data_IF_339932763629
#
_entry.id   IF_339932763629
#
_cell.length_a   1.000
_cell.length_b   1.000
_cell.length_c   1.000
_cell.angle_alpha   90.00
_cell.angle_beta   90.00
_cell.angle_gamma   90.00
#
_symmetry.space_group_name_H-M   'P 1'
#
loop_
_entity.id
_entity.type
_entity.pdbx_description
1 polymer ?
#
# COMPACT_ATOMS: atom_id res chain seq x y z
N UNK A 1 -28.79 -3.77 -26.26
CA UNK A 1 -28.26 -3.24 -24.76
C UNK A 1 -27.12 -2.76 -25.01
N UNK A 2 -26.22 -1.25 -24.43
CA UNK A 2 -24.93 -1.29 -24.30
C UNK A 2 -24.51 -1.78 -22.75
N UNK A 3 -23.27 -3.13 -23.54
CA UNK A 3 -22.45 -3.79 -22.37
C UNK A 3 -21.44 -2.53 -22.32
N UNK A 4 -22.03 -1.89 -20.64
CA UNK A 4 -20.82 -1.12 -20.54
C UNK A 4 -19.82 -2.19 -20.34
N UNK A 5 -18.78 -1.46 -20.68
CA UNK A 5 -17.11 -2.09 -20.75
C UNK A 5 -17.27 -2.71 -19.25
N UNK A 6 -16.15 -3.76 -18.44
CA UNK A 6 -16.18 -4.16 -17.20
C UNK A 6 -15.38 -2.99 -16.43
N UNK A 7 -15.56 -2.61 -15.82
CA UNK A 7 -14.80 -1.84 -14.29
C UNK A 7 -13.17 -2.37 -14.58
N UNK A 8 -12.41 -1.61 -14.47
CA UNK A 8 -10.74 -1.73 -14.61
C UNK A 8 -10.54 -2.14 -12.99
N UNK A 9 -9.97 -2.87 -12.97
CA UNK A 9 -9.76 -3.49 -11.60
C UNK A 9 -8.30 -3.43 -11.67
N UNK A 10 -7.82 -2.69 -9.97
CA UNK A 10 -6.17 -2.79 -8.97
C UNK A 10 -6.64 -3.30 -7.83
N UNK A 11 -5.59 -4.13 -7.27
CA UNK A 11 -5.23 -4.86 -6.26
C UNK A 11 -3.75 -4.09 -5.98
N UNK A 12 -4.07 -3.27 -5.11
CA UNK A 12 -2.74 -2.25 -4.59
C UNK A 12 -1.89 -3.55 -3.18
N UNK A 13 -1.12 -4.26 -3.03
CA UNK A 13 -0.23 -4.60 -2.13
C UNK A 13 0.45 -3.82 -1.88
N UNK A 14 0.66 -3.88 -0.17
CA UNK A 14 1.37 -3.08 0.32
C UNK A 14 2.07 -3.04 1.70
N UNK A 15 2.99 -2.52 2.44
CA UNK A 15 3.70 -2.48 3.80
C UNK A 15 3.32 -1.14 4.04
N UNK A 16 2.85 -0.79 5.21
CA UNK A 16 3.33 0.64 6.29
C UNK A 16 4.40 0.65 6.22
N UNK A 17 5.48 -0.30 6.10
CA UNK A 17 7.20 0.19 6.04
C UNK A 17 7.42 0.32 4.57
N UNK A 18 6.89 0.43 3.27
CA UNK A 18 7.48 0.87 2.42
C UNK A 18 6.81 2.51 1.77
N UNK A 19 7.77 3.78 1.75
CA UNK A 19 7.67 5.16 1.12
C UNK A 19 6.99 4.94 0.01
N UNK A 20 7.12 4.21 -1.09
CA UNK A 20 7.06 3.94 -2.11
C UNK A 20 5.06 3.72 -2.30
N UNK A 21 5.03 2.43 -1.20
CA UNK A 21 3.22 2.40 -1.15
C UNK A 21 3.21 3.02 -0.97
N UNK A 22 3.24 3.78 0.68
CA UNK A 22 2.34 5.22 1.14
C UNK A 22 2.43 6.08 -0.57
N UNK A 23 3.27 6.31 -1.20
CA UNK A 23 3.07 7.25 -2.58
C UNK A 23 1.80 6.49 -3.45
N UNK A 24 1.82 5.48 -3.82
CA UNK A 24 1.13 4.78 -4.58
C UNK A 24 -0.68 4.45 -4.30
N UNK A 25 -0.48 4.15 -2.86
CA UNK A 25 -1.62 4.70 -2.04
C UNK A 25 -2.28 6.05 -2.13
N UNK A 26 -1.86 7.30 -2.28
CA UNK A 26 -1.73 8.31 -2.05
C UNK A 26 -2.32 8.90 -3.51
N UNK A 27 -1.32 8.42 -4.56
CA UNK A 27 -2.00 8.68 -6.40
C UNK A 27 -3.37 7.78 -6.43
N UNK A 28 -3.74 6.29 -5.97
CA UNK A 28 -4.82 5.74 -6.25
C UNK A 28 -5.75 6.84 -5.89
N UNK A 29 -5.58 6.79 -4.20
CA UNK A 29 -6.53 7.76 -3.28
C UNK A 29 -7.19 8.82 -4.23
N UNK A 30 -5.78 10.08 -4.33
CA UNK A 30 -6.61 11.46 -4.78
C UNK A 30 -6.57 11.73 -6.30
N UNK A 31 -5.84 10.54 -7.35
CA UNK A 31 -6.01 11.00 -8.34
C UNK A 31 -7.40 10.70 -8.84
N UNK A 32 -7.49 11.75 -10.14
CA UNK A 32 -8.82 11.44 -11.20
C UNK A 32 -9.26 10.51 -11.68
N UNK A 33 -7.44 9.93 -12.17
CA UNK A 33 -6.91 9.10 -13.24
C UNK A 33 -7.60 7.39 -12.65
N UNK A 34 -7.62 7.19 -11.87
CA UNK A 34 -8.12 5.95 -10.97
C UNK A 34 -9.34 6.12 -10.20
N UNK A 35 -10.06 7.23 -10.42
CA UNK A 35 -11.48 7.12 -10.17
C UNK A 35 -12.31 6.09 -10.57
N UNK A 36 -12.50 5.93 -11.60
CA UNK A 36 -13.21 4.61 -12.46
C UNK A 36 -12.70 3.49 -12.15
N UNK A 37 -11.38 3.12 -11.40
CA UNK A 37 -11.00 1.57 -11.00
C UNK A 37 -11.66 1.29 -10.02
N UNK A 38 -12.30 0.19 -9.65
CA UNK A 38 -12.52 -0.57 -8.30
C UNK A 38 -11.02 -1.15 -7.82
N UNK A 39 -10.82 -0.36 -6.34
CA UNK A 39 -9.77 -0.44 -6.13
C UNK A 39 -9.34 -1.20 -5.10
N UNK A 40 -8.82 -2.59 -4.87
CA UNK A 40 -8.65 -3.33 -3.41
C UNK A 40 -7.59 -3.01 -2.54
N UNK A 41 -7.29 -3.07 -1.41
CA UNK A 41 -5.94 -2.02 -0.45
C UNK A 41 -5.34 -3.41 0.38
N UNK A 42 -4.88 -4.05 -0.33
CA UNK A 42 -4.29 -5.49 0.63
C UNK A 42 -3.15 -5.67 1.32
N UNK A 43 -2.69 -5.71 2.47
CA UNK A 43 -1.57 -5.90 3.27
C UNK A 43 -0.76 -6.71 2.93
N UNK A 44 0.40 -6.80 3.15
CA UNK A 44 1.01 -7.47 2.95
C UNK A 44 2.60 -8.21 3.43
N UNK A 45 3.60 -8.73 3.68
CA UNK A 45 4.79 -8.42 4.19
C UNK A 45 5.57 -8.67 3.18
N UNK A 46 6.09 -7.54 3.18
CA UNK A 46 7.57 -6.80 2.65
C UNK A 46 8.46 -7.52 3.28
N UNK A 47 8.60 -8.16 4.22
CA UNK A 47 9.85 -9.10 4.35
C UNK A 47 9.54 -10.39 4.03
N UNK A 48 8.69 -10.89 3.85
CA UNK A 48 8.40 -12.33 3.47
C UNK A 48 8.90 -12.71 2.04
N UNK A 49 7.72 -11.45 1.62
CA UNK A 49 8.54 -11.48 -0.01
C UNK A 49 9.79 -11.30 -0.58
N UNK A 50 10.46 -10.38 0.34
CA UNK A 50 11.85 -10.21 0.16
C UNK A 50 12.62 -11.60 0.38
N UNK A 51 12.43 -12.14 1.70
CA UNK A 51 12.80 -13.18 1.55
C UNK A 51 13.09 -14.68 0.45
N UNK A 52 11.63 -15.10 0.49
CA UNK A 52 11.15 -15.56 -0.79
C UNK A 52 11.33 -15.34 -2.05
N UNK A 53 11.40 -14.03 -2.68
CA UNK A 53 12.07 -14.50 -3.80
C UNK A 53 13.50 -14.14 -3.70
N UNK A 54 14.34 -13.95 -2.56
CA UNK A 54 16.10 -13.81 -2.45
C UNK A 54 16.09 -12.46 -2.99
N UNK A 55 15.44 -11.79 -2.60
CA UNK A 55 16.17 -10.22 -3.18
C UNK A 55 16.26 -9.30 -1.67
N UNK A 56 17.70 -8.82 -1.62
CA UNK A 56 18.50 -8.21 -0.24
C UNK A 56 17.61 -7.33 -0.03
N UNK A 57 17.13 -7.10 1.66
CA UNK A 57 16.27 -5.86 1.90
C UNK A 57 17.37 -4.78 1.87
N UNK A 58 16.54 -3.93 1.53
CA UNK A 58 16.80 -2.06 0.45
C UNK A 58 18.66 -1.68 1.66
N UNK A 59 18.43 -1.66 2.69
CA UNK A 59 19.03 -1.42 4.18
C UNK A 59 20.33 -2.72 4.13
N UNK A 60 20.19 -3.60 3.88
CA UNK A 60 21.50 -4.23 3.46
C UNK A 60 22.32 -4.14 2.10
N UNK A 61 22.33 -3.12 1.31
CA UNK A 61 22.94 -3.10 0.34
C UNK A 61 23.23 -0.99 0.66
N UNK A 62 24.39 -1.01 0.70
CA UNK A 62 25.40 0.50 0.64
C UNK A 62 24.69 1.67 0.34
N UNK A 63 24.15 1.78 -0.64
CA UNK A 63 24.10 2.84 -1.22
C UNK A 63 22.29 3.06 -1.22
N UNK A 64 21.26 1.73 -1.14
CA UNK A 64 19.82 1.79 -1.67
C UNK A 64 19.59 2.45 -0.42
N UNK A 65 20.04 2.79 0.76
CA UNK A 65 18.90 3.94 1.72
C UNK A 65 19.03 4.97 1.33
N UNK A 66 20.48 5.71 0.88
CA UNK A 66 20.45 6.93 0.60
C UNK A 66 19.55 7.51 -0.80
N UNK A 67 19.57 6.41 -1.69
CA UNK A 67 18.55 6.37 -2.47
C UNK A 67 17.10 6.50 -2.37
N UNK A 68 17.02 5.07 -1.60
CA UNK A 68 15.28 5.56 -1.40
C UNK A 68 15.15 7.21 -0.68
N UNK A 69 15.72 7.25 0.13
CA UNK A 69 15.58 8.95 0.39
C UNK A 69 15.55 9.88 0.00
N UNK A 70 16.47 9.91 -1.00
CA UNK A 70 16.44 11.12 -2.06
C UNK A 70 15.11 10.72 -2.65
N UNK A 71 14.76 9.35 -3.39
CA UNK A 71 13.53 9.04 -4.24
C UNK A 71 12.36 9.33 -3.55
N UNK A 72 12.20 9.15 -2.95
CA UNK A 72 10.75 9.19 -1.68
C UNK A 72 10.36 10.73 -1.82
N UNK A 73 11.11 11.89 -1.56
CA UNK A 73 11.32 13.08 -1.39
C UNK A 73 11.04 13.38 -2.94
N UNK A 74 11.46 13.43 -3.36
CA UNK A 74 11.79 13.69 -5.36
C UNK A 74 10.40 13.59 -5.96
N UNK A 75 9.65 12.32 -6.02
CA UNK A 75 8.00 11.56 -5.78
C UNK A 75 6.91 12.93 -5.35
N UNK A 76 7.19 12.40 -3.58
CA UNK A 76 6.36 13.23 -2.62
C UNK A 76 6.40 14.75 -3.46
N UNK A 77 7.55 15.65 -3.54
CA UNK A 77 7.43 16.80 -4.41
C UNK A 77 7.05 16.88 -5.55
N UNK A 78 6.98 15.87 -6.75
CA UNK A 78 6.30 15.67 -8.08
C UNK A 78 5.01 15.28 -7.78
N UNK A 79 4.44 14.52 -7.04
CA UNK A 79 3.01 14.33 -7.06
C UNK A 79 2.00 14.95 -5.64
N UNK A 80 2.86 15.82 -4.77
CA UNK A 80 2.09 16.57 -4.03
C UNK A 80 1.52 15.90 -3.21
N UNK A 81 2.34 14.69 -2.75
CA UNK A 81 2.11 14.31 -1.45
C UNK A 81 2.87 14.07 0.05
N UNK A 82 2.47 14.80 1.09
CA UNK A 82 2.88 15.24 2.11
C UNK A 82 4.03 13.89 2.29
N UNK A 83 5.38 13.91 2.85
CA UNK A 83 6.44 13.46 3.37
C UNK A 83 7.41 13.94 4.30
N UNK A 84 8.08 13.32 5.49
CA UNK A 84 8.58 14.03 6.51
C UNK A 84 10.17 13.70 5.16
N UNK A 85 10.76 14.73 5.94
CA UNK A 85 12.55 15.20 5.67
C UNK A 85 13.50 13.92 5.87
N UNK A 86 13.16 13.48 6.92
CA UNK A 86 13.92 12.31 7.12
C UNK A 86 13.24 11.03 7.07
N UNK A 87 14.01 9.72 6.93
CA UNK A 87 13.24 8.59 7.59
C UNK A 87 12.68 8.44 8.79
N UNK A 88 11.24 7.82 8.93
CA UNK A 88 10.62 7.72 10.29
C UNK A 88 11.89 7.35 11.10
N UNK A 89 11.91 7.32 12.07
CA UNK A 89 12.77 6.76 13.77
C UNK A 89 12.42 5.22 13.71
N UNK A 90 13.85 4.54 13.57
CA UNK A 90 13.65 3.15 13.52
C UNK A 90 13.43 2.67 11.95
N UNK A 91 13.56 3.55 11.16
CA UNK A 91 13.57 2.76 9.72
C UNK A 91 14.64 2.11 9.72
N UNK A 92 14.33 0.53 8.84
CA UNK A 92 13.19 -0.21 8.64
C UNK A 92 12.45 -0.41 10.42
N UNK A 93 11.34 -0.32 10.32
CA UNK A 93 10.60 -0.30 11.76
C UNK A 93 9.60 -2.23 11.72
N UNK A 94 9.24 -3.14 12.92
CA UNK A 94 8.46 -4.00 12.36
C UNK A 94 7.28 -3.52 11.91
N UNK A 95 6.46 -4.01 10.88
CA UNK A 95 4.78 -3.89 10.71
C UNK A 95 4.25 -5.05 10.80
N UNK A 96 4.76 -6.57 11.03
CA UNK A 96 3.73 -7.68 11.35
C UNK A 96 2.57 -7.77 11.99
N UNK A 97 2.55 -7.09 13.18
CA UNK A 97 1.03 -7.16 14.14
C UNK A 97 -0.06 -5.97 13.12
N UNK A 98 0.52 -4.95 12.96
CA UNK A 98 -0.29 -4.18 12.75
C UNK A 98 -1.03 -4.54 10.81
N UNK A 99 -0.05 -5.33 10.20
CA UNK A 99 -0.40 -5.74 8.82
C UNK A 99 -1.45 -6.72 9.13
N UNK A 100 -0.85 -7.31 10.05
CA UNK A 100 -2.12 -8.78 10.20
C UNK A 100 -3.37 -8.10 10.49
N UNK A 101 -3.56 -7.14 11.73
CA UNK A 101 -4.52 -6.46 11.81
C UNK A 101 -5.34 -6.13 10.74
N UNK A 102 -4.46 -5.35 9.89
CA UNK A 102 -5.11 -4.90 8.51
C UNK A 102 -5.77 -5.61 7.58
N UNK A 103 -5.34 -6.92 7.81
CA UNK A 103 -5.62 -7.63 7.08
C UNK A 103 -7.38 -8.28 7.33
N UNK A 104 -7.17 -8.65 8.86
CA UNK A 104 -8.27 -8.64 9.09
C UNK A 104 -9.31 -7.82 9.04
N UNK A 105 -9.12 -6.58 9.41
CA UNK A 105 -9.89 -5.23 9.16
C UNK A 105 -10.63 -5.04 7.95
N UNK A 106 -9.38 -5.71 6.41
CA UNK A 106 -9.42 -5.53 5.25
C UNK A 106 -10.97 -6.19 4.40
N UNK A 107 -10.76 -7.68 5.39
CA UNK A 107 -11.97 -8.51 5.61
C UNK A 107 -13.24 -8.46 5.91
N UNK A 108 -13.24 -8.04 7.34
CA UNK A 108 -14.44 -7.71 8.09
C UNK A 108 -14.77 -6.08 7.68
N UNK A 109 -14.33 -5.44 7.88
CA UNK A 109 -14.46 -4.15 7.98
C UNK A 109 -13.77 -3.02 6.28
N UNK A 110 -14.46 -3.66 5.49
CA UNK A 110 -13.95 -3.12 3.84
C UNK A 110 -13.76 -1.67 3.81
N UNK A 111 -15.07 -1.19 4.21
CA UNK A 111 -15.14 0.29 4.19
C UNK A 111 -14.06 1.16 5.03
N UNK A 112 -13.84 0.98 6.01
CA UNK A 112 -13.28 1.27 6.77
C UNK A 112 -11.83 1.18 7.01
N UNK A 113 -10.85 0.16 6.57
CA UNK A 113 -9.68 -0.06 5.99
C UNK A 113 -8.82 0.82 5.25
N UNK A 114 -9.40 1.69 4.08
CA UNK A 114 -8.53 2.65 3.50
C UNK A 114 -8.81 4.16 4.31
N UNK A 115 -9.21 4.63 5.33
CA UNK A 115 -9.23 5.28 6.62
C UNK A 115 -8.21 4.78 7.09
N UNK A 116 -7.88 4.00 8.01
CA UNK A 116 -7.35 3.37 8.70
C UNK A 116 -6.05 3.34 8.16
N UNK A 117 -5.61 2.82 7.31
CA UNK A 117 -4.59 2.53 6.26
C UNK A 117 -3.80 4.32 6.34
N UNK A 118 -4.74 5.00 5.64
CA UNK A 118 -3.97 6.75 5.27
C UNK A 118 -4.01 7.30 6.54
N UNK A 119 -4.58 6.60 7.50
CA UNK A 119 -4.23 7.86 9.21
C UNK A 119 -2.89 7.12 9.15
N UNK A 120 -2.33 5.98 9.48
CA UNK A 120 -1.40 5.18 9.47
C UNK A 120 -0.25 5.85 8.85
N UNK A 121 -0.18 5.98 7.55
CA UNK A 121 0.76 6.32 6.74
C UNK A 121 0.80 7.82 6.82
N UNK A 122 -0.04 8.10 7.02
CA UNK A 122 0.00 9.96 7.54
C UNK A 122 0.86 10.11 8.77
N UNK A 123 1.22 9.04 9.78
CA UNK A 123 1.33 9.55 11.09
C UNK A 123 2.68 9.24 10.49
N UNK A 124 2.97 7.97 9.79
CA UNK A 124 4.38 7.36 9.70
C UNK A 124 5.43 8.27 8.83
N UNK A 125 5.13 8.42 7.06
CA UNK A 125 5.60 9.09 6.49
C UNK A 125 5.53 10.43 6.44
N UNK A 126 4.23 10.68 6.73
CA UNK A 126 4.10 12.22 6.69
C UNK A 126 4.53 13.36 8.02
N UNK A 127 3.88 12.56 9.01
CA UNK A 127 4.74 12.89 10.39
C UNK A 127 6.12 12.31 10.81
N UNK A 128 6.44 11.36 10.68
CA UNK A 128 7.54 10.83 10.93
C UNK A 128 7.65 10.18 12.15
N UNK A 129 6.35 9.48 12.55
CA UNK A 129 5.95 8.66 13.86
C UNK A 129 6.15 7.20 13.44
N UNK A 130 6.91 6.73 13.03
CA UNK A 130 7.04 5.47 13.54
C UNK A 130 6.14 4.52 14.46
N UNK A 131 5.63 5.17 15.99
CA UNK A 131 5.60 4.78 16.77
C UNK A 131 3.79 4.55 16.56
N UNK A 132 3.26 5.01 15.80
CA UNK A 132 2.03 4.73 15.30
C UNK A 132 2.01 3.36 14.67
N UNK A 133 2.74 2.50 14.41
CA UNK A 133 2.31 1.16 13.76
C UNK A 133 3.39 0.16 14.26
N UNK A 134 4.33 0.38 15.48
CA UNK A 134 5.26 -0.22 16.08
C UNK A 134 4.25 -0.64 17.64
N UNK A 135 3.55 0.75 18.50
CA UNK A 135 2.84 0.42 19.36
C UNK A 135 1.84 0.18 19.80
N UNK A 136 1.70 -0.93 19.83
CA UNK A 136 0.01 -1.56 19.98
C UNK A 136 -0.90 -0.51 20.85
N UNK A 137 -0.31 0.08 21.63
CA UNK A 137 -1.42 1.09 22.45
C UNK A 137 -1.75 2.40 21.59
N UNK A 138 -0.82 2.51 20.52
CA UNK A 138 -0.79 3.64 19.57
C UNK A 138 -1.43 3.65 18.45
N UNK A 139 -1.57 2.45 17.72
CA UNK A 139 -2.14 1.90 16.60
C UNK A 139 -3.75 1.74 17.26
N UNK A 140 -3.42 0.89 18.58
CA UNK A 140 -5.31 0.80 18.51
C UNK A 140 -6.08 1.91 18.76
N UNK A 141 -5.55 3.18 19.26
CA UNK A 141 -6.26 4.71 19.20
C UNK A 141 -6.44 4.89 17.76
N UNK A 142 -5.64 4.38 16.82
CA UNK A 142 -6.38 5.55 15.66
C UNK A 142 -6.98 4.19 15.17
N UNK A 143 -7.21 2.67 15.60
CA UNK A 143 -8.90 2.09 15.64
C UNK A 143 -10.03 2.46 16.19
N UNK A 144 -9.87 3.18 17.19
CA UNK A 144 -10.78 3.67 17.88
C UNK A 144 -11.10 5.07 17.17
N UNK A 145 -10.56 5.54 16.97
CA UNK A 145 -10.91 6.51 16.06
C UNK A 145 -12.27 6.51 14.94
N UNK A 146 -11.67 5.34 14.05
CA UNK A 146 -12.72 5.07 13.31
C UNK A 146 -13.90 3.86 13.26
N UNK A 147 -13.23 3.08 14.15
CA UNK A 147 -14.02 1.86 14.47
C UNK A 147 -15.14 2.28 16.13
N UNK A 148 -15.87 1.23 16.11
CA UNK A 148 -16.59 1.14 18.13
C UNK A 148 -15.50 0.35 18.80
N UNK A 149 -15.60 0.51 19.94
CA UNK A 149 -14.39 0.20 20.85
C UNK A 149 -14.19 -1.61 21.12
N UNK A 150 -16.04 -2.19 20.94
CA UNK A 150 -16.44 -3.42 20.91
C UNK A 150 -15.93 -4.44 19.88
N UNK A 151 -15.97 -3.25 18.68
CA UNK A 151 -14.74 -3.63 17.66
C UNK A 151 -13.47 -3.98 17.34
N UNK A 152 -12.68 -2.93 17.90
CA UNK A 152 -11.50 -3.06 18.15
C UNK A 152 -11.11 -4.25 19.44
N UNK A 153 -11.89 -4.09 20.66
CA UNK A 153 -11.15 -5.17 20.99
C UNK A 153 -11.75 -6.58 20.63
N UNK A 154 -12.52 -6.67 19.63
CA UNK A 154 -12.90 -7.92 19.00
C UNK A 154 -11.73 -8.12 18.52
N UNK A 155 -11.36 -6.48 17.43
CA UNK A 155 -10.19 -7.40 16.23
C UNK A 155 -8.58 -7.91 17.26
N UNK A 156 -8.55 -7.01 18.64
CA UNK A 156 -7.12 -7.27 19.31
C UNK A 156 -7.49 -8.73 19.72
N UNK A 157 -8.33 -9.53 19.73
CA UNK A 157 -8.79 -11.35 20.41
C UNK A 157 -7.42 -11.81 19.62
N UNK A 158 -7.06 -12.97 20.54
CA UNK A 158 -5.91 -13.35 20.45
C UNK A 158 -6.26 -14.59 19.46
N UNK A 159 -7.62 -15.09 18.93
CA UNK A 159 -8.04 -15.80 18.20
C UNK A 159 -8.28 -15.21 17.13
N UNK A 160 -8.71 -13.78 16.89
CA UNK A 160 -8.69 -12.85 15.88
C UNK A 160 -7.34 -12.42 15.13
N UNK A 161 -6.53 -11.94 15.58
CA UNK A 161 -4.70 -11.90 15.48
C UNK A 161 -4.09 -13.27 14.74
N UNK A 162 -4.92 -14.57 15.70
CA UNK A 162 -4.35 -15.73 14.48
C UNK A 162 -5.14 -15.40 13.04
N UNK A 163 -6.15 -15.41 13.00
CA UNK A 163 -6.87 -15.53 11.72
C UNK A 163 -6.18 -14.41 11.02
N UNK A 164 -6.46 -12.76 11.52
CA UNK A 164 -5.39 -11.49 10.97
C UNK A 164 -3.49 -12.19 10.37
N UNK A 165 -3.09 -13.33 11.11
CA UNK A 165 -1.61 -13.95 10.58
C UNK A 165 -1.94 -14.35 9.48
N UNK A 166 -2.71 -15.17 9.75
CA UNK A 166 -3.07 -16.22 8.59
C UNK A 166 -3.47 -15.60 7.11
N UNK A 167 -4.64 -14.43 7.72
CA UNK A 167 -4.74 -13.72 6.30
C UNK A 167 -3.75 -12.87 5.47
N UNK A 168 -2.78 -12.45 6.64
CA UNK A 168 -1.63 -11.79 5.86
C UNK A 168 -0.66 -12.68 5.20
N UNK A 169 -0.35 -14.00 5.61
CA UNK A 169 0.64 -14.63 4.70
C UNK A 169 -0.28 -15.07 3.68
N UNK A 170 -1.79 -15.36 3.70
CA UNK A 170 -2.68 -15.84 2.16
C UNK A 170 -2.46 -14.49 1.63
N UNK A 171 -2.27 -13.61 1.85
CA UNK A 171 -1.86 -11.95 0.76
C UNK A 171 -0.67 -12.02 0.24
N UNK A 172 -0.08 -12.20 1.39
CA UNK A 172 1.15 -12.18 0.57
C UNK A 172 1.93 -13.11 0.01
N UNK A 173 1.18 -14.37 0.11
CA UNK A 173 1.42 -15.55 -1.39
C UNK A 173 0.72 -15.20 -2.27
N UNK A 174 -0.20 -14.79 -2.26
CA UNK A 174 -0.98 -14.60 -3.29
C UNK A 174 -0.07 -13.39 -4.36
N UNK A 175 0.33 -12.22 -3.68
CA UNK A 175 0.83 -11.29 -4.24
C UNK A 175 2.11 -11.60 -4.87
N UNK A 176 2.61 -12.74 -4.54
CA UNK A 176 4.21 -13.70 -4.92
C UNK A 176 4.13 -14.33 -6.02
N UNK A 177 2.70 -15.25 -6.28
CA UNK A 177 1.99 -16.20 -7.60
C UNK A 177 1.50 -14.85 -8.68
N UNK A 178 1.31 -13.48 -7.74
CA UNK A 178 1.13 -12.30 -9.03
C UNK A 178 2.45 -12.00 -9.49
N UNK A 179 3.81 -12.31 -9.54
CA UNK A 179 4.54 -11.72 -9.58
C UNK A 179 6.03 -11.21 -8.48
N UNK A 180 4.76 -10.57 -7.56
CA UNK A 180 5.57 -9.23 -6.94
C UNK A 180 6.72 -10.07 -6.33
N UNK A 181 7.90 -9.31 -6.41
CA UNK A 181 9.36 -9.18 -5.84
C UNK A 181 9.78 -8.04 -5.26
N UNK A 182 9.23 -7.18 -4.55
CA UNK A 182 9.14 -5.76 -3.90
C UNK A 182 7.46 -4.94 -4.02
N UNK A 183 7.80 -3.98 -3.44
CA UNK A 183 6.41 -3.08 -3.07
C UNK A 183 6.69 -1.82 -3.76
N UNK A 184 5.61 -1.15 -3.52
CA UNK A 184 4.30 -1.34 -3.58
C UNK A 184 3.95 -2.59 -5.28
N UNK A 185 3.31 -2.87 -5.25
CA UNK A 185 2.76 -3.69 -6.39
C UNK A 185 1.02 -3.61 -6.74
N UNK A 186 1.23 -3.53 -8.01
CA UNK A 186 -0.43 -2.99 -8.12
C UNK A 186 -0.60 -4.63 -9.46
N UNK A 187 -1.50 -5.24 -8.60
CA UNK A 187 -1.92 -6.22 -9.66
C UNK A 187 -3.52 -6.12 -10.44
N UNK A 188 -3.25 -5.44 -11.91
CA UNK A 188 -4.30 -5.08 -12.29
C UNK A 188 -4.84 -5.88 -13.02
N UNK A 189 -6.45 -5.74 -13.53
CA UNK A 189 -7.35 -6.24 -14.66
C UNK A 189 -7.88 -5.29 -15.50
N UNK A 190 -7.56 -4.93 -16.82
CA UNK A 190 -8.28 -4.47 -18.03
C UNK A 190 -9.53 -5.17 -18.32
N UNK A 191 -9.95 -4.01 -19.04
CA UNK A 191 -11.44 -3.68 -19.34
C UNK A 191 -11.27 -4.93 -19.98
N UNK A 192 -10.73 -5.50 -20.90
CA UNK A 192 -10.28 -6.91 -21.30
C UNK A 192 -10.49 -8.19 -20.69
N UNK A 193 -10.73 -8.23 -19.78
CA UNK A 193 -10.18 -8.91 -18.81
C UNK A 193 -8.43 -9.38 -18.53
N UNK A 194 -7.69 -9.13 -19.12
CA UNK A 194 -6.14 -9.14 -19.14
C UNK A 194 -5.52 -8.89 -17.80
N UNK A 195 -4.35 -9.20 -17.44
CA UNK A 195 -3.95 -9.46 -15.88
C UNK A 195 -2.49 -9.01 -16.47
N UNK A 196 -2.18 -8.01 -15.85
CA UNK A 196 -0.76 -7.78 -15.95
C UNK A 196 -0.34 -7.39 -14.41
N UNK A 197 1.07 -7.15 -14.04
CA UNK A 197 1.57 -6.30 -12.64
C UNK A 197 2.43 -5.80 -12.54
N UNK A 198 2.24 -4.13 -12.12
CA UNK A 198 3.58 -3.52 -12.04
C UNK A 198 4.29 -3.10 -10.72
N UNK A 199 5.05 -3.15 -11.00
CA UNK A 199 5.94 -2.84 -9.41
C UNK A 199 6.34 -1.44 -9.60
N UNK A 200 6.15 -0.76 -8.51
CA UNK A 200 6.23 0.88 -7.61
C UNK A 200 5.65 2.22 -8.38
N UNK A 201 5.93 3.13 -7.78
CA UNK A 201 5.80 4.47 -8.10
C UNK A 201 5.52 5.07 -9.82
N UNK A 202 6.87 4.24 -9.76
CA UNK A 202 7.38 4.84 -11.61
C UNK A 202 6.68 4.26 -12.38
N UNK A 203 5.80 2.86 -12.31
CA UNK A 203 5.00 2.45 -13.49
C UNK A 203 3.61 2.67 -13.11
N UNK A 204 3.04 3.50 -12.52
CA UNK A 204 1.67 4.08 -12.59
C UNK A 204 1.02 4.69 -13.91
N UNK A 205 1.79 4.96 -14.48
CA UNK A 205 1.69 5.68 -15.92
C UNK A 205 1.48 4.71 -16.74
N UNK A 206 2.45 3.28 -16.86
CA UNK A 206 2.00 1.85 -17.66
C UNK A 206 1.07 1.07 -17.10
N UNK A 207 0.53 1.13 -15.53
CA UNK A 207 -0.45 0.68 -15.23
C UNK A 207 -1.76 1.24 -15.75
N UNK A 208 -2.06 2.67 -15.88
CA UNK A 208 -3.26 3.72 -16.37
C UNK A 208 -3.16 3.08 -17.72
N UNK A 209 -2.26 3.00 -18.84
CA UNK A 209 -1.98 2.65 -20.11
C UNK A 209 -2.72 1.30 -20.43
N UNK A 210 -2.39 0.00 -19.29
CA UNK A 210 -2.71 -1.55 -19.61
C UNK A 210 -3.91 -0.84 -19.25
N UNK A 211 -4.89 -0.43 -18.27
CA UNK A 211 -6.51 -0.21 -17.87
C UNK A 211 -6.93 0.54 -18.84
N UNK A 212 -6.70 1.45 -19.75
CA UNK A 212 -7.18 2.30 -20.87
C UNK A 212 -7.85 3.53 -19.72
N UNK A 213 -7.36 4.02 -18.86
CA UNK A 213 -7.64 5.12 -18.66
C UNK A 213 -7.33 6.38 -18.79
N UNK A 214 -8.11 7.53 -19.12
CA UNK A 214 -7.88 8.61 -19.36
C UNK A 214 -6.94 9.59 -18.42
N UNK A 215 -5.46 9.32 -18.97
CA UNK A 215 -4.81 10.21 -18.05
C UNK A 215 -4.30 11.65 -18.28
N UNK A 216 -5.24 12.53 -18.98
CA UNK A 216 -5.20 13.52 -19.39
C UNK A 216 -3.87 14.42 -19.38
N UNK A 217 -4.27 15.23 -19.38
CA UNK A 217 -2.47 16.39 -18.80
C UNK A 217 -2.38 16.46 -17.54
N UNK A 218 -2.11 15.74 -16.46
CA UNK A 218 -1.98 16.27 -15.26
C UNK A 218 -0.20 16.19 -14.86
N UNK A 219 0.24 17.04 -14.77
CA UNK A 219 1.85 17.83 -14.98
C UNK A 219 2.48 16.62 -14.06
N UNK A 220 2.28 15.85 -12.83
CA UNK A 220 2.97 14.66 -12.76
C UNK A 220 2.59 13.34 -13.29
N UNK A 221 1.65 12.78 -14.04
CA UNK A 221 1.05 11.53 -14.69
C UNK A 221 2.03 11.74 -16.03
N UNK A 222 2.15 13.46 -16.90
CA UNK A 222 2.23 12.98 -18.24
C UNK A 222 4.34 12.37 -18.39
N UNK A 223 4.55 12.31 -17.20
CA UNK A 223 5.87 12.18 -17.25
C UNK A 223 6.28 10.43 -16.62
N UNK A 224 5.45 10.28 -16.12
CA UNK A 224 4.94 8.25 -15.71
C UNK A 224 4.98 7.63 -17.30
N UNK A 225 4.18 8.42 -18.53
CA UNK A 225 4.20 8.40 -19.38
C UNK A 225 4.82 8.27 -20.28
N UNK A 226 6.63 8.83 -20.35
CA UNK A 226 7.22 9.02 -20.95
C UNK A 226 8.41 8.30 -20.53
#
# INVERSE_FOLDING_TARGET
MATHPPTPEITLYFDLVSPFSYIAFQVLKKSPIFQSCKITYTPVSLRTILTTCGNPPPIAVKNKLTYINRHRLAWSRRLNIPMTQAVPTGFPFPTTDIQSLLALVAVSHPEKVVEIVERLYTFVWADGDSASVTDSERYKKVLEEVLSDDVVEGLLDGEKQTEGKTLLEANTHRAIEEGAFGLPWLACTSPAGEKEGFWGVDHLGLAAEFLELDVGMEGGFRVMMK
#
